data_IF_784330827529
#
_entry.id   IF_784330827529
#
_cell.length_a   1.000
_cell.length_b   1.000
_cell.length_c   1.000
_cell.angle_alpha   90.00
_cell.angle_beta   90.00
_cell.angle_gamma   90.00
#
_symmetry.space_group_name_H-M   'P 1'
#
loop_
_entity.id
_entity.type
_entity.pdbx_description
1 polymer ?
#
# COMPACT_ATOMS: atom_id res chain seq x y z
N UNK A 1 -0.74 16.82 -17.10
CA UNK A 1 0.53 17.26 -16.28
C UNK A 1 0.57 15.90 -15.84
N UNK A 2 1.53 15.19 -16.75
CA UNK A 2 1.85 13.93 -16.24
C UNK A 2 3.00 13.53 -15.17
N UNK A 3 2.86 13.27 -13.75
CA UNK A 3 4.13 13.98 -12.72
C UNK A 3 4.44 12.74 -12.49
N UNK A 4 5.30 11.83 -13.02
CA UNK A 4 5.89 10.48 -12.25
C UNK A 4 6.71 11.43 -11.01
N UNK A 5 5.95 11.17 -10.15
CA UNK A 5 6.44 12.14 -8.70
C UNK A 5 7.23 11.11 -7.74
N UNK A 6 7.99 10.57 -8.02
CA UNK A 6 8.76 10.12 -6.98
C UNK A 6 9.29 10.79 -6.08
N UNK A 7 8.67 10.49 -5.05
CA UNK A 7 8.65 10.74 -3.36
C UNK A 7 9.55 11.32 -3.06
N UNK A 8 10.09 12.20 -2.21
CA UNK A 8 11.49 11.90 -1.18
C UNK A 8 11.01 11.11 -0.36
N UNK A 9 12.18 11.15 0.30
CA UNK A 9 12.71 10.65 1.56
C UNK A 9 11.99 10.82 2.43
N UNK A 10 11.89 12.43 2.56
CA UNK A 10 11.23 12.75 3.85
C UNK A 10 10.11 12.93 3.85
N UNK A 11 9.19 13.46 2.46
CA UNK A 11 8.00 12.90 2.31
C UNK A 11 7.20 11.52 2.54
N UNK A 12 8.24 10.32 2.19
CA UNK A 12 7.62 9.25 2.55
C UNK A 12 8.18 8.86 3.84
N UNK A 13 9.03 9.52 5.14
CA UNK A 13 8.70 9.32 6.34
C UNK A 13 7.93 10.01 7.25
N UNK A 14 7.46 11.36 6.36
CA UNK A 14 5.81 11.84 6.97
C UNK A 14 5.18 10.72 6.98
N UNK A 15 5.04 10.14 6.09
CA UNK A 15 3.68 9.66 5.81
C UNK A 15 3.70 8.39 6.80
N UNK A 16 4.74 8.10 6.93
CA UNK A 16 5.22 6.62 7.38
C UNK A 16 5.04 6.47 9.15
N UNK A 17 5.42 8.33 9.69
CA UNK A 17 4.93 8.48 10.99
C UNK A 17 3.32 9.00 11.19
N UNK A 18 2.66 9.06 10.25
CA UNK A 18 1.59 9.59 10.45
C UNK A 18 0.69 8.63 10.59
N UNK A 19 1.34 7.26 9.60
CA UNK A 19 0.97 6.42 9.37
C UNK A 19 0.79 5.12 10.89
N UNK A 20 1.71 5.28 11.43
CA UNK A 20 2.26 4.34 12.61
C UNK A 20 1.18 4.23 13.91
N UNK A 21 0.82 5.74 14.33
CA UNK A 21 -0.69 5.51 14.88
C UNK A 21 -1.51 4.56 15.06
N UNK A 22 -1.86 4.74 13.37
CA UNK A 22 -2.86 3.42 13.32
C UNK A 22 -2.97 2.49 12.73
N UNK A 23 -1.71 1.94 12.75
CA UNK A 23 -1.64 0.69 11.96
C UNK A 23 -0.46 0.02 13.25
N UNK A 24 -1.34 -0.44 14.08
CA UNK A 24 -0.09 -0.94 15.43
C UNK A 24 1.27 -2.29 15.00
N UNK A 25 2.11 -1.48 14.03
CA UNK A 25 3.34 -2.42 13.75
C UNK A 25 3.86 -3.22 12.44
N UNK A 26 2.60 -2.85 11.58
CA UNK A 26 2.29 -4.16 10.88
C UNK A 26 2.65 -3.31 9.06
N UNK A 27 3.60 -2.97 8.62
CA UNK A 27 4.13 -2.42 7.49
C UNK A 27 3.63 -3.05 6.18
N UNK A 28 2.16 -3.76 6.06
CA UNK A 28 2.21 -4.47 4.70
C UNK A 28 1.36 -3.08 3.99
N UNK A 29 2.74 -2.80 3.05
CA UNK A 29 1.89 -2.03 2.10
C UNK A 29 1.94 -2.59 0.83
N UNK A 30 1.12 -2.39 -0.30
CA UNK A 30 1.04 -2.70 -1.01
C UNK A 30 0.78 -1.67 -2.13
N UNK A 31 0.71 -1.82 -3.73
CA UNK A 31 0.66 -1.42 -4.52
C UNK A 31 -0.49 -2.00 -5.55
N UNK A 32 -1.41 -1.06 -5.89
CA UNK A 32 -2.44 -1.39 -6.76
C UNK A 32 -1.60 -1.67 -8.68
N UNK A 33 -2.52 -2.15 -9.41
CA UNK A 33 -1.74 -2.25 -11.12
C UNK A 33 -1.23 -0.95 -11.42
N UNK A 34 -1.57 0.42 -11.34
CA UNK A 34 -1.49 1.57 -11.58
C UNK A 34 -0.04 1.95 -10.53
N UNK A 35 0.17 1.70 -9.32
CA UNK A 35 1.53 1.85 -8.71
C UNK A 35 0.57 2.84 -7.05
N UNK A 36 -0.47 2.49 -7.29
CA UNK A 36 -1.24 3.63 -6.17
C UNK A 36 -0.53 2.49 -4.93
N UNK A 37 -0.29 3.10 -3.62
CA UNK A 37 0.05 2.74 -2.46
C UNK A 37 -0.78 2.58 -1.42
N UNK A 38 -1.27 1.71 -0.83
CA UNK A 38 -2.32 1.17 -0.10
C UNK A 38 -1.76 0.12 1.33
N UNK A 39 -2.51 0.26 1.95
CA UNK A 39 -1.73 -0.57 3.45
C UNK A 39 -3.28 -1.86 3.76
N UNK A 40 -3.01 -3.16 4.19
CA UNK A 40 -3.70 -3.66 5.21
C UNK A 40 -3.08 -3.85 6.39
N UNK A 41 -3.87 -3.75 7.14
CA UNK A 41 -4.17 -3.68 8.70
C UNK A 41 -4.14 -5.20 8.88
N UNK A 42 -4.79 -5.26 10.21
CA UNK A 42 -5.16 -6.70 10.46
C UNK A 42 -4.07 -7.77 10.35
N UNK A 43 -4.20 -9.04 10.38
CA UNK A 43 -3.13 -10.28 9.86
C UNK A 43 -2.41 -9.50 8.41
N UNK A 44 -2.26 -8.95 8.07
CA UNK A 44 -1.43 -8.35 7.41
C UNK A 44 -1.62 -8.33 5.86
N UNK A 45 -2.22 -9.77 5.44
CA UNK A 45 -2.48 -10.52 4.08
C UNK A 45 -3.70 -10.14 3.19
N UNK A 46 -3.70 -10.03 2.35
CA UNK A 46 -5.29 -10.19 1.52
C UNK A 46 -6.14 -10.96 1.88
N UNK A 47 -7.41 -10.25 2.63
CA UNK A 47 -8.53 -11.23 2.87
C UNK A 47 -9.88 -10.59 2.35
N UNK A 48 -10.26 -9.21 1.72
CA UNK A 48 -10.98 -8.73 1.33
C UNK A 48 -10.60 -7.69 -0.09
N UNK A 49 -11.40 -8.03 -0.99
CA UNK A 49 -11.39 -7.26 -2.00
C UNK A 49 -11.91 -5.80 -2.16
N UNK A 50 -11.22 -4.73 -2.73
CA UNK A 50 -11.40 -2.93 -2.43
C UNK A 50 -11.36 -2.71 -4.08
N UNK A 51 -11.49 -1.58 -3.83
CA UNK A 51 -10.95 -0.31 -5.01
C UNK A 51 -10.16 0.18 -4.79
N UNK A 52 -9.11 0.59 -5.41
CA UNK A 52 -8.31 1.76 -5.20
C UNK A 52 -8.69 3.27 -5.46
N UNK A 53 -9.19 4.21 -4.29
CA UNK A 53 -9.50 5.24 -4.06
C UNK A 53 -9.31 6.49 -5.43
N UNK A 54 -7.93 5.89 -6.09
CA UNK A 54 -7.83 6.74 -7.10
C UNK A 54 -7.84 6.57 -8.51
N UNK A 55 -7.71 5.27 -8.70
CA UNK A 55 -7.50 4.45 -10.02
C UNK A 55 -8.74 3.49 -9.94
N UNK A 56 -9.60 3.56 -9.28
CA UNK A 56 -10.73 2.25 -9.39
C UNK A 56 -10.24 1.12 -9.38
N UNK A 57 -9.23 0.75 -9.62
CA UNK A 57 -8.86 -0.68 -10.16
C UNK A 57 -9.03 -1.34 -8.72
N UNK A 58 -9.09 -3.40 -9.12
CA UNK A 58 -9.46 -3.97 -7.80
C UNK A 58 -8.34 -4.25 -6.84
N UNK A 59 -8.31 -3.69 -6.03
CA UNK A 59 -7.55 -3.95 -4.69
C UNK A 59 -7.54 -5.33 -3.70
N UNK A 60 -6.85 -5.42 -2.98
CA UNK A 60 -6.53 -6.74 -2.04
C UNK A 60 -6.37 -8.33 -2.32
N UNK A 61 -7.60 -8.60 -1.95
CA UNK A 61 -7.63 -10.16 -2.43
C UNK A 61 -8.38 -11.04 -1.68
N UNK A 62 -8.03 -12.31 -1.51
CA UNK A 62 -8.49 -13.82 -0.54
C UNK A 62 -7.85 -14.59 -0.19
N UNK A 63 -8.00 -14.94 1.07
CA UNK A 63 -7.38 -16.47 1.57
C UNK A 63 -5.26 -16.20 1.80
N UNK A 64 -5.32 -14.69 1.45
CA UNK A 64 -3.78 -14.46 1.79
C UNK A 64 -3.21 -13.74 0.74
N UNK A 65 -3.82 -14.22 -0.36
CA UNK A 65 -3.37 -14.18 -2.10
C UNK A 65 -3.96 -12.13 -2.69
N UNK A 66 -3.33 -11.47 -3.59
CA UNK A 66 -3.80 -10.62 -3.76
C UNK A 66 -4.41 -10.76 -5.22
N UNK A 67 -5.26 -9.91 -5.44
CA UNK A 67 -6.07 -9.98 -6.54
C UNK A 67 -4.68 -9.61 -8.05
N UNK A 68 -5.36 -10.15 -9.44
CA UNK A 68 -4.20 -9.83 -10.35
C UNK A 68 -3.51 -8.58 -10.60
N UNK A 69 -2.52 -8.23 -10.62
CA UNK A 69 -1.81 -7.24 -10.84
C UNK A 69 -1.23 -6.44 -9.57
N UNK A 70 -2.19 -6.72 -8.38
CA UNK A 70 -1.51 -6.01 -7.26
C UNK A 70 -0.59 -6.21 -6.87
N UNK A 71 0.74 -5.69 -6.31
CA UNK A 71 1.49 -5.98 -5.54
C UNK A 71 2.57 -5.70 -4.36
N UNK A 72 3.33 -6.37 -3.68
CA UNK A 72 3.73 -5.91 -2.20
C UNK A 72 4.54 -4.80 -2.60
N UNK A 73 4.29 -3.51 -1.70
CA UNK A 73 4.97 -2.43 -1.84
C UNK A 73 6.45 -2.69 -0.81
N UNK A 74 7.29 -3.31 -1.60
CA UNK A 74 9.00 -3.60 -0.53
C UNK A 74 9.34 -2.77 0.14
N UNK A 75 9.13 -1.00 -1.14
CA UNK A 75 9.84 -0.01 -0.82
C UNK A 75 9.79 0.44 0.61
N UNK A 76 8.07 0.57 1.27
CA UNK A 76 7.71 1.20 2.42
C UNK A 76 7.88 0.08 3.12
N UNK A 77 7.52 -1.31 2.83
CA UNK A 77 7.79 -2.29 4.23
C UNK A 77 8.89 -2.47 4.69
N UNK A 78 9.81 -2.05 3.68
CA UNK A 78 11.66 -1.61 3.93
C UNK A 78 12.04 -0.48 4.89
N UNK A 79 11.26 0.67 4.77
CA UNK A 79 12.13 2.26 4.82
C UNK A 79 12.13 1.59 6.98
N UNK A 80 12.75 0.69 7.67
CA UNK A 80 13.32 0.67 8.61
C UNK A 80 14.61 0.97 8.58
#
# INVERSE_FOLDING_TARGET
MNLSRTLSIEEKLEIHRAMKSEFNSSGHWYECPNGHPYTIGECGGAMQLSRCPDCHEQIGGGGHQLTSGNRINSEFGSMY
#
